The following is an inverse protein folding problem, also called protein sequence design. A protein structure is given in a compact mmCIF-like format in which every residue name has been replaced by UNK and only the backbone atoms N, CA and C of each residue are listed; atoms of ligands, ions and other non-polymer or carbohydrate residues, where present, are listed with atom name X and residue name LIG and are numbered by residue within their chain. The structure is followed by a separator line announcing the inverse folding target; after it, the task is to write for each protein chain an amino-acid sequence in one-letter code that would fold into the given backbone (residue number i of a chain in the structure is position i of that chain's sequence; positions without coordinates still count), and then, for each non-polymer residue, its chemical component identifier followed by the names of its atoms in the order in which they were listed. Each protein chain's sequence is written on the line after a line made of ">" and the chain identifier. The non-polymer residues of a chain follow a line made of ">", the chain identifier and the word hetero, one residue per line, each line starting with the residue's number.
data_IF_768561514950
#
_entry.id   IF_768561514950
#
_cell.length_a   1.000
_cell.length_b   1.000
_cell.length_c   1.000
_cell.angle_alpha   90.00
_cell.angle_beta   90.00
_cell.angle_gamma   90.00
#
_symmetry.space_group_name_H-M   'P 1'
#
loop_
_entity.id
_entity.type
_entity.pdbx_description
1 polymer ?
#
# COMPACT_ATOMS: atom_id res chain seq x y z
N UNK A 1 9.05 -10.92 26.98
CA UNK A 1 8.42 -9.90 26.43
C UNK A 1 7.58 -10.03 25.28
N UNK A 2 6.36 -9.52 25.23
CA UNK A 2 5.63 -10.09 23.63
C UNK A 2 6.87 -9.69 22.54
N UNK A 3 6.45 -10.83 21.61
CA UNK A 3 6.73 -10.78 20.30
C UNK A 3 6.95 -9.20 19.87
N UNK A 4 7.70 -8.58 19.33
CA UNK A 4 7.35 -7.15 18.67
C UNK A 4 6.85 -7.12 17.23
N UNK A 5 6.36 -7.17 16.66
CA UNK A 5 5.19 -7.27 15.16
C UNK A 5 6.36 -6.08 14.44
N UNK A 6 6.88 -6.95 13.14
CA UNK A 6 7.17 -6.23 12.27
C UNK A 6 6.09 -5.75 11.44
N UNK A 7 6.64 -4.53 10.88
CA UNK A 7 5.96 -3.96 9.58
C UNK A 7 6.26 -3.78 8.64
N UNK A 8 6.07 -4.36 7.45
CA UNK A 8 7.22 -4.19 6.34
C UNK A 8 6.49 -2.88 5.67
N UNK A 9 7.47 -1.93 5.11
CA UNK A 9 6.58 -0.65 4.94
C UNK A 9 7.61 -0.69 3.41
N UNK A 10 6.36 -0.92 2.46
CA UNK A 10 7.26 -1.37 0.72
C UNK A 10 7.16 -0.12 0.14
N UNK A 11 8.56 0.84 -0.11
CA UNK A 11 8.47 1.97 -1.26
C UNK A 11 9.83 2.06 -1.44
N UNK A 12 10.73 2.55 -1.95
CA UNK A 12 12.32 3.16 -2.45
C UNK A 12 12.09 4.72 -1.54
N UNK A 13 12.22 4.07 -0.31
CA UNK A 13 12.50 5.11 0.84
C UNK A 13 13.48 6.62 0.54
N UNK A 14 12.69 7.50 0.68
CA UNK A 14 13.37 8.79 0.68
C UNK A 14 12.67 9.75 2.40
N UNK A 15 13.69 10.18 2.86
CA UNK A 15 13.21 10.91 3.84
C UNK A 15 13.16 12.22 3.27
N UNK A 16 13.45 12.67 2.23
CA UNK A 16 13.29 14.32 1.73
C UNK A 16 11.53 14.00 1.61
N UNK A 17 11.05 13.08 1.00
CA UNK A 17 9.58 12.77 1.33
C UNK A 17 8.74 12.95 2.12
N UNK A 18 8.08 13.80 2.62
CA UNK A 18 7.38 14.08 3.94
C UNK A 18 6.62 12.59 4.36
N UNK A 19 5.70 12.18 3.12
CA UNK A 19 4.89 11.12 3.38
C UNK A 19 5.63 9.83 4.12
N UNK A 20 6.80 9.88 3.53
CA UNK A 20 7.77 8.56 4.40
C UNK A 20 7.91 8.43 5.74
N UNK A 21 8.37 9.05 6.49
CA UNK A 21 8.26 9.67 7.93
C UNK A 21 7.03 9.94 8.46
N UNK A 22 5.97 10.22 7.77
CA UNK A 22 4.45 10.23 8.43
C UNK A 22 3.54 8.77 8.35
N UNK A 23 4.37 8.00 7.23
CA UNK A 23 4.10 6.83 7.04
C UNK A 23 5.13 5.92 8.42
N UNK A 24 5.99 5.77 8.68
CA UNK A 24 6.38 5.35 9.93
C UNK A 24 6.19 5.74 11.24
N UNK A 25 5.68 6.95 11.02
CA UNK A 25 4.76 7.70 12.49
C UNK A 25 3.59 7.07 12.96
N UNK A 26 2.93 6.98 11.77
CA UNK A 26 1.40 6.49 11.70
C UNK A 26 1.50 4.72 12.42
N UNK A 27 2.96 3.95 12.05
CA UNK A 27 2.93 2.86 12.38
C UNK A 27 3.39 2.93 14.08
N UNK A 28 3.90 3.57 14.60
CA UNK A 28 4.27 3.91 15.99
C UNK A 28 3.10 4.57 16.35
N UNK A 29 2.28 5.48 16.41
CA UNK A 29 0.85 5.58 16.94
C UNK A 29 0.27 4.89 16.76
N UNK A 30 -0.27 3.87 16.35
CA UNK A 30 -1.01 2.83 15.69
C UNK A 30 -0.73 1.33 16.91
N UNK A 31 0.73 1.54 17.19
CA UNK A 31 1.10 0.32 18.07
C UNK A 31 0.62 1.05 19.48
N UNK A 32 1.21 2.50 19.64
CA UNK A 32 0.83 3.15 20.59
C UNK A 32 -0.11 2.84 21.39
N UNK A 33 -1.10 3.23 20.47
CA UNK A 33 -2.94 3.48 20.97
C UNK A 33 -3.54 1.85 20.86
N UNK A 34 -2.95 0.67 20.64
CA UNK A 34 -3.31 -0.54 20.87
C UNK A 34 -2.72 -1.32 21.73
N UNK A 35 -1.35 -0.43 22.41
CA UNK A 35 -0.67 -1.18 23.51
C UNK A 35 0.04 -2.24 23.16
N UNK A 36 0.76 -1.87 21.69
CA UNK A 36 1.29 -3.48 21.34
C UNK A 36 2.53 -2.68 21.22
N UNK A 37 3.87 -3.55 20.65
CA UNK A 37 4.90 -3.01 20.02
C UNK A 37 5.04 -3.58 18.57
N UNK A 38 5.24 -2.24 18.24
CA UNK A 38 5.49 -2.68 16.19
C UNK A 38 7.19 -2.14 15.85
N UNK A 39 7.55 -2.71 14.87
CA UNK A 39 8.57 -2.25 14.32
C UNK A 39 8.17 -2.01 12.78
N UNK A 40 8.61 -0.70 12.30
CA UNK A 40 8.85 -0.70 10.80
C UNK A 40 10.02 -0.57 10.13
N UNK A 41 9.59 -1.77 8.83
CA UNK A 41 11.20 -1.74 8.43
C UNK A 41 10.95 -1.05 7.37
N UNK A 42 11.49 -0.66 6.46
CA UNK A 42 11.63 -0.02 5.03
C UNK A 42 11.83 -1.46 4.23
N UNK A 43 11.42 -1.74 2.68
CA UNK A 43 12.34 -2.27 2.30
C UNK A 43 11.73 -1.71 0.82
N UNK A 44 13.22 -1.77 -0.03
CA UNK A 44 12.76 -1.10 -1.59
C UNK A 44 12.28 -2.01 -2.33
N UNK A 45 11.74 -1.74 -3.42
CA UNK A 45 10.74 -2.47 -4.54
C UNK A 45 12.13 -3.41 -4.81
N UNK A 46 12.95 -3.09 -5.72
CA UNK A 46 14.27 -3.54 -6.28
C UNK A 46 14.52 -5.49 -5.36
N UNK A 47 14.32 -4.81 -3.77
CA UNK A 47 14.75 -6.00 -3.04
C UNK A 47 13.79 -7.24 -3.13
N UNK A 48 12.37 -6.80 -3.75
CA UNK A 48 11.21 -8.25 -3.98
C UNK A 48 10.93 -8.72 -4.55
N UNK A 49 12.01 -8.23 -6.37
CA UNK A 49 11.92 -9.23 -7.74
C UNK A 49 12.78 -9.99 -7.50
N UNK A 50 13.40 -10.35 -6.77
CA UNK A 50 14.05 -12.07 -6.92
C UNK A 50 13.36 -12.80 -5.89
N UNK A 51 12.62 -12.35 -5.22
CA UNK A 51 11.95 -13.79 -3.45
C UNK A 51 11.45 -12.44 -2.93
N UNK A 52 10.31 -12.06 -3.57
CA UNK A 52 9.44 -11.28 -2.22
C UNK A 52 9.01 -12.39 -1.27
N UNK A 53 8.87 -13.76 -1.36
CA UNK A 53 8.10 -14.63 0.14
C UNK A 53 9.46 -14.28 0.84
N UNK A 54 10.64 -15.17 0.32
CA UNK A 54 11.77 -15.00 1.24
C UNK A 54 11.56 -13.38 2.00
N UNK A 55 11.53 -12.36 1.40
CA UNK A 55 11.69 -10.86 2.37
C UNK A 55 10.95 -10.64 3.04
N UNK A 56 9.85 -11.11 2.82
CA UNK A 56 8.24 -10.74 3.79
C UNK A 56 7.87 -11.83 4.66
N UNK A 57 9.04 -13.26 4.63
CA UNK A 57 8.73 -14.52 6.19
C UNK A 57 8.55 -12.91 6.90
N UNK A 58 7.25 -13.73 7.98
CA UNK A 58 7.86 -13.27 9.22
C UNK A 58 7.26 -11.65 9.37
N UNK A 59 6.74 -10.82 8.64
CA UNK A 59 6.00 -9.74 8.88
C UNK A 59 4.87 -10.32 9.43
N UNK A 60 4.32 -9.38 10.39
CA UNK A 60 2.91 -8.99 10.99
C UNK A 60 1.71 -8.34 9.83
N UNK A 61 2.21 -7.87 9.01
CA UNK A 61 1.44 -7.01 8.38
C UNK A 61 2.52 -6.07 6.91
N UNK A 62 1.91 -5.72 5.78
CA UNK A 62 2.65 -4.78 5.00
C UNK A 62 2.10 -4.02 4.49
N UNK A 63 2.73 -2.74 4.47
CA UNK A 63 2.07 -1.34 4.47
C UNK A 63 2.54 -0.68 2.94
N UNK A 64 1.99 -0.63 1.66
CA UNK A 64 2.66 0.02 0.44
C UNK A 64 2.30 1.08 0.19
N UNK A 65 4.06 2.02 0.74
CA UNK A 65 3.58 3.56 1.08
C UNK A 65 3.30 4.18 -0.11
N UNK A 66 3.18 5.51 -0.05
CA UNK A 66 2.87 6.70 -0.94
C UNK A 66 4.95 6.47 -1.49
N UNK A 67 4.72 6.99 -2.76
CA UNK A 67 5.73 7.17 -3.64
C UNK A 67 5.92 6.49 -5.02
N UNK A 68 5.29 6.46 -5.81
CA UNK A 68 5.14 6.09 -7.10
C UNK A 68 5.54 7.14 -7.87
N UNK A 69 5.87 6.58 -9.32
CA UNK A 69 5.86 5.46 -9.69
C UNK A 69 6.95 4.70 -8.70
N UNK A 70 7.24 3.53 -8.20
CA UNK A 70 8.16 2.77 -8.02
C UNK A 70 9.48 2.58 -8.90
N UNK A 71 10.19 1.86 -8.35
CA UNK A 71 11.83 1.56 -8.98
C UNK A 71 11.19 0.20 -9.64
N UNK A 72 10.62 -0.47 -8.58
CA UNK A 72 10.07 -1.97 -9.64
C UNK A 72 9.14 -2.15 -9.32
N UNK A 73 7.78 -2.28 -10.54
CA UNK A 73 6.67 -2.27 -10.55
C UNK A 73 6.30 -3.78 -9.77
N UNK A 74 7.42 -4.67 -10.62
CA UNK A 74 7.24 -6.29 -10.72
C UNK A 74 7.75 -6.61 -9.38
N UNK A 75 8.28 -5.87 -8.52
CA UNK A 75 8.88 -5.87 -6.55
C UNK A 75 7.79 -5.50 -6.28
N UNK A 76 6.92 -4.55 -6.40
CA UNK A 76 5.50 -4.01 -5.88
C UNK A 76 4.93 -4.59 -5.75
N UNK A 77 4.39 -5.72 -7.15
CA UNK A 77 3.42 -6.37 -7.20
C UNK A 77 3.21 -7.29 -6.40
N UNK A 78 4.66 -8.05 -6.53
CA UNK A 78 5.36 -9.28 -5.90
C UNK A 78 4.87 -9.43 -4.29
N UNK A 79 4.87 -8.04 -3.87
CA UNK A 79 4.57 -7.68 -2.09
C UNK A 79 3.21 -8.05 -2.35
N UNK A 80 2.47 -7.53 -2.86
CA UNK A 80 0.88 -7.23 -2.57
C UNK A 80 0.10 -8.59 -2.92
N UNK A 81 1.01 -9.15 -4.10
CA UNK A 81 0.52 -10.93 -4.14
C UNK A 81 0.79 -11.80 -3.40
N UNK A 82 1.84 -11.57 -2.80
CA UNK A 82 2.62 -12.21 -1.50
C UNK A 82 1.59 -11.98 -0.10
N UNK A 83 1.23 -10.98 0.14
CA UNK A 83 0.23 -10.46 0.91
C UNK A 83 -1.09 -10.98 0.85
N UNK A 84 -1.79 -10.82 -0.19
CA UNK A 84 -2.68 -11.87 -0.68
C UNK A 84 -2.83 -13.48 -0.55
N UNK A 85 -2.18 -13.53 -1.13
CA UNK A 85 -1.90 -15.15 -1.48
C UNK A 85 -1.42 -16.28 0.08
N UNK A 86 -0.69 -14.92 1.29
CA UNK A 86 -0.26 -15.75 2.37
C UNK A 86 -1.32 -15.03 3.33
N UNK A 87 -2.41 -13.98 3.29
CA UNK A 87 -3.93 -13.79 4.40
C UNK A 87 -2.60 -13.30 5.35
N UNK A 88 -2.11 -12.04 4.56
CA UNK A 88 -0.66 -10.79 5.29
C UNK A 88 -1.48 -9.86 5.62
N UNK A 89 -2.23 -9.51 6.34
CA UNK A 89 -2.63 -7.78 6.51
C UNK A 89 -1.74 -6.84 5.40
N UNK A 90 -2.90 -6.59 4.69
CA UNK A 90 -2.56 -5.09 3.63
C UNK A 90 -2.91 -4.03 3.57
N UNK A 91 -2.05 -3.08 3.93
CA UNK A 91 -2.77 -1.71 3.53
C UNK A 91 -1.64 -0.91 2.29
N UNK A 92 -2.52 -0.31 1.22
CA UNK A 92 -1.83 0.46 0.29
C UNK A 92 -2.71 1.84 0.55
N UNK A 93 -1.52 2.79 0.82
CA UNK A 93 -2.20 4.40 0.62
C UNK A 93 -1.11 5.25 -0.84
N UNK A 94 -2.04 6.25 -1.25
CA UNK A 94 -1.47 6.44 -2.38
C UNK A 94 -1.47 5.90 -3.81
N UNK A 95 -0.53 5.97 -3.73
CA UNK A 95 0.32 4.84 -5.12
C UNK A 95 0.02 3.59 -4.84
N UNK A 96 0.40 3.47 -3.26
CA UNK A 96 0.39 1.82 -3.09
C UNK A 96 -1.14 1.42 -2.90
N UNK A 97 -2.19 1.82 -2.91
CA UNK A 97 -3.26 2.01 -3.39
C UNK A 97 -3.93 1.64 -4.59
N UNK A 98 -3.40 2.43 -5.34
CA UNK A 98 -3.55 2.21 -6.81
C UNK A 98 -2.90 0.67 -7.48
N UNK A 99 -1.05 0.54 -7.11
CA UNK A 99 -0.99 -0.75 -7.59
C UNK A 99 -1.48 -1.74 -7.02
N UNK A 100 -2.04 -2.04 -5.70
CA UNK A 100 -3.34 -3.22 -5.07
C UNK A 100 -4.26 -2.83 -5.77
N UNK A 101 -4.84 -2.24 -6.52
CA UNK A 101 -5.84 -2.19 -7.73
C UNK A 101 -5.46 -2.67 -8.56
N UNK A 102 -4.20 -2.58 -9.08
CA UNK A 102 -3.63 -2.89 -10.74
C UNK A 102 -3.14 -4.60 -10.05
N UNK A 103 -2.71 -5.03 -8.99
CA UNK A 103 -2.36 -6.32 -8.97
C UNK A 103 -3.36 -7.17 -9.01
N UNK A 104 -4.61 -6.86 -8.41
CA UNK A 104 -6.07 -7.58 -8.55
C UNK A 104 -6.57 -7.82 -9.68
N UNK A 105 -6.76 -6.76 -10.19
CA UNK A 105 -6.91 -6.36 -11.96
C UNK A 105 -6.35 -7.58 -12.40
N UNK A 106 -5.25 -7.62 -12.41
CA UNK A 106 -4.26 -8.62 -13.57
C UNK A 106 -4.19 -10.18 -13.23
N UNK A 107 -4.34 -10.25 -11.51
CA UNK A 107 -3.85 -11.09 -10.82
C UNK A 107 -5.36 -11.70 -10.40
N UNK A 108 -5.72 -11.65 -9.90
CA UNK A 108 -7.75 -11.98 -9.83
C UNK A 108 -8.95 -12.21 -10.48
N UNK A 109 -8.61 -10.73 -11.71
CA UNK A 109 -10.05 -10.84 -12.47
C UNK A 109 -9.48 -11.08 -13.89
N UNK A 110 -7.61 -11.62 -14.20
CA UNK A 110 -7.08 -12.52 -15.18
C UNK A 110 -6.88 -11.05 -16.01
N UNK A 111 -6.96 -9.66 -16.15
CA UNK A 111 -6.79 -8.47 -16.55
C UNK A 111 -5.28 -8.23 -16.70
N UNK A 112 -4.54 -9.07 -18.06
CA UNK A 112 -3.29 -8.95 -17.98
C UNK A 112 -2.64 -7.79 -18.24
N UNK A 113 -3.43 -6.64 -19.04
CA UNK A 113 -3.29 -5.84 -20.24
C UNK A 113 -3.59 -4.45 -18.80
N UNK A 114 -3.66 -4.66 -17.93
CA UNK A 114 -4.40 -3.54 -16.84
C UNK A 114 -2.91 -2.63 -16.52
N UNK A 115 -3.16 -1.06 -17.05
CA UNK A 115 -1.97 -0.73 -17.10
C UNK A 115 -2.07 0.80 -15.87
N UNK A 116 -0.79 0.97 -15.41
CA UNK A 116 -0.67 2.85 -14.76
C UNK A 116 -0.21 3.62 -15.46
N UNK A 117 -0.93 4.89 -15.31
CA UNK A 117 -0.66 5.84 -16.33
C UNK A 117 0.68 5.95 -16.22
N UNK A 118 1.51 5.80 -15.02
CA UNK A 118 2.71 6.34 -14.66
C UNK A 118 4.28 5.74 -15.36
N UNK A 119 3.41 4.37 -15.35
CA UNK A 119 4.63 3.76 -16.49
C UNK A 119 4.44 3.45 -17.81
N UNK A 120 3.07 3.63 -18.45
CA UNK A 120 2.80 3.51 -19.55
C UNK A 120 1.29 4.42 -19.98
N UNK A 121 1.52 5.73 -19.84
CA UNK A 121 0.00 6.64 -20.32
C UNK A 121 -0.39 6.25 -21.89
N UNK A 122 0.34 5.44 -22.49
CA UNK A 122 -0.56 5.25 -23.85
C UNK A 122 -1.33 4.13 -23.90
N UNK A 123 -0.76 3.22 -22.83
CA UNK A 123 -1.83 1.68 -22.46
C UNK A 123 -3.31 1.75 -23.03
N UNK A 124 -3.43 0.81 -23.68
CA UNK A 124 -5.45 0.76 -24.46
C UNK A 124 -6.28 0.64 -22.64
N UNK A 125 -5.30 -0.28 -21.98
CA UNK A 125 -6.34 -0.08 -20.65
C UNK A 125 -5.76 0.11 -19.52
N UNK A 126 -6.27 1.66 -19.75
CA UNK A 126 -5.34 2.17 -17.99
C UNK A 126 -6.48 2.05 -16.65
N UNK A 127 -6.03 1.16 -16.08
CA UNK A 127 -6.87 1.21 -14.59
C UNK A 127 -6.83 2.51 -13.80
N UNK A 128 -5.33 2.98 -13.89
CA UNK A 128 -5.21 3.72 -12.99
C UNK A 128 -4.41 5.22 -13.93
N UNK A 129 -5.72 6.07 -14.18
CA UNK A 129 -5.50 7.46 -15.48
C UNK A 129 -5.42 8.71 -14.98
N UNK A 130 -4.15 9.40 -15.17
CA UNK A 130 -4.78 11.04 -14.85
C UNK A 130 -5.91 11.58 -14.18
N UNK A 131 -5.98 12.04 -13.17
CA UNK A 131 -7.13 13.28 -13.19
C UNK A 131 -7.11 14.38 -13.89
N UNK A 132 -8.34 14.81 -14.25
CA UNK A 132 -8.26 15.97 -15.15
C UNK A 132 -8.63 17.26 -14.60
N UNK A 133 -8.21 17.05 -13.07
CA UNK A 133 -8.26 17.80 -11.79
C UNK A 133 -7.27 17.62 -11.06
N UNK A 134 -6.29 18.66 -10.57
CA UNK A 134 -5.86 18.38 -8.96
C UNK A 134 -7.04 17.97 -8.07
N UNK A 135 -6.53 17.42 -7.25
CA UNK A 135 -7.17 17.00 -5.99
C UNK A 135 -6.46 17.34 -4.86
N UNK A 136 -5.12 18.12 -4.89
CA UNK A 136 -4.24 18.69 -3.92
C UNK A 136 -5.40 20.01 -3.10
N UNK A 137 -5.28 19.92 -1.78
CA UNK A 137 -5.68 20.78 -1.05
C UNK A 137 -7.32 20.96 -1.11
N UNK A 138 -7.91 19.62 -1.40
CA UNK A 138 -9.14 19.79 -1.74
C UNK A 138 -9.36 18.64 -0.50
N UNK A 139 -10.55 18.48 0.60
CA UNK A 139 -11.00 17.53 1.11
C UNK A 139 -12.55 17.28 0.67
N UNK A 140 -12.59 15.67 0.66
CA UNK A 140 -13.75 14.98 0.30
C UNK A 140 -14.33 14.28 1.16
N UNK A 141 -15.29 13.73 0.95
CA UNK A 141 -16.06 13.27 1.81
C UNK A 141 -15.81 11.49 0.72
N UNK A 142 -15.35 10.60 1.73
CA UNK A 142 -15.02 9.38 1.68
C UNK A 142 -16.16 8.46 1.92
N UNK A 143 -17.38 7.33 1.55
CA UNK A 143 -18.31 6.78 1.75
C UNK A 143 -17.56 5.35 1.84
N UNK A 144 -17.62 4.54 3.21
CA UNK A 144 -17.27 2.97 3.50
C UNK A 144 -18.41 2.63 3.81
N UNK A 145 -18.02 0.89 2.96
CA UNK A 145 -19.30 -0.01 3.00
C UNK A 145 -19.37 -0.61 4.42
N UNK A 146 -20.26 -0.63 4.65
CA UNK A 146 -20.91 -1.16 6.16
C UNK A 146 -19.98 -2.77 5.94
N UNK A 147 -19.57 -2.71 7.46
CA UNK A 147 -18.89 -4.35 7.49
C UNK A 147 -17.89 -4.10 7.05
N UNK A 148 -17.29 -3.38 6.17
CA UNK A 148 -15.83 -3.44 5.56
C UNK A 148 -14.61 -3.13 6.76
N UNK A 149 -13.91 -3.86 7.00
CA UNK A 149 -12.42 -3.24 8.12
C UNK A 149 -12.07 -2.04 8.24
N UNK A 150 -12.34 -0.86 7.07
CA UNK A 150 -12.20 0.42 7.01
C UNK A 150 -13.38 0.96 7.62
N UNK A 151 -14.33 0.49 7.71
CA UNK A 151 -15.23 0.85 8.92
C UNK A 151 -15.25 0.73 9.86
N UNK A 152 -14.89 -0.16 10.51
CA UNK A 152 -14.96 -0.84 11.28
C UNK A 152 -13.54 -0.02 11.95
N UNK A 153 -12.48 0.02 11.28
CA UNK A 153 -11.25 1.17 11.78
C UNK A 153 -11.56 2.84 11.84
N UNK A 154 -12.56 3.34 10.92
CA UNK A 154 -12.67 4.60 11.15
C UNK A 154 -13.68 4.96 12.34
N UNK A 155 -14.64 3.25 12.84
CA UNK A 155 -15.96 3.46 13.47
C UNK A 155 -16.90 4.54 13.35
N UNK A 156 -17.13 5.21 11.80
CA UNK A 156 -17.72 5.22 10.97
C UNK A 156 -18.61 5.51 9.18
N UNK A 157 -19.33 5.13 8.95
CA UNK A 157 -19.45 4.56 7.61
C UNK A 157 -19.48 6.00 6.63
N UNK A 158 -18.45 7.50 7.14
CA UNK A 158 -18.23 8.25 6.08
C UNK A 158 -16.63 8.93 7.30
N UNK A 159 -15.67 9.50 6.13
CA UNK A 159 -14.73 10.01 6.42
C UNK A 159 -14.87 11.04 5.71
N UNK A 160 -13.82 12.49 5.91
CA UNK A 160 -13.36 13.60 5.53
C UNK A 160 -11.96 12.89 5.25
N UNK A 161 -11.37 13.34 3.82
CA UNK A 161 -10.04 13.22 3.20
C UNK A 161 -9.61 14.24 2.94
#
# INVERSE_FOLDING_TARGET
>A
MPARSRVALIADFDPGFPPHPATEAAVQQGAEKLGVEAEPVWIGTNELEPDAAARLAGFAGIWVAPGSPYQSLAGVLAAIRYARENDVPLLGTCGGFQHVVLEYARNVLGIADATHAEYDPYASRLFISRLGCSLVGKTMEVRLSAGSRAAMAYGSLAAME
#
